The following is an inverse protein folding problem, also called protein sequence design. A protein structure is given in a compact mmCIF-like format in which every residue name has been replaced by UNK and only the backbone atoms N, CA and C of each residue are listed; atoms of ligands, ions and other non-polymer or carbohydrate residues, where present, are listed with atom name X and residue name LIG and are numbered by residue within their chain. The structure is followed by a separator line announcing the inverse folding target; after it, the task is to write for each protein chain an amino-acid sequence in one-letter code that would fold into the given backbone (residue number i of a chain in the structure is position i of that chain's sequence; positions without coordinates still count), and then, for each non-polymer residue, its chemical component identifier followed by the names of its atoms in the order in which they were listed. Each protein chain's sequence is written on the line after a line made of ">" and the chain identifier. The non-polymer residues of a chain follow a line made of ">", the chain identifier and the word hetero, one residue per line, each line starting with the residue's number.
data_IF_404246650656
#
_entry.id   IF_404246650656
#
_cell.length_a   1.000
_cell.length_b   1.000
_cell.length_c   1.000
_cell.angle_alpha   90.00
_cell.angle_beta   90.00
_cell.angle_gamma   90.00
#
_symmetry.space_group_name_H-M   'P 1'
#
loop_
_entity.id
_entity.type
_entity.pdbx_description
1 polymer ?
#
# COMPACT_ATOMS: atom_id res chain seq x y z
N UNK A 1 5.84 20.31 -14.62
CA UNK A 1 5.99 21.73 -14.36
C UNK A 1 4.90 22.09 -13.15
N UNK A 2 5.36 22.22 -11.59
CA UNK A 2 4.66 22.84 -10.88
C UNK A 2 3.98 24.03 -10.76
N UNK A 3 2.71 24.64 -10.79
CA UNK A 3 2.27 25.99 -10.62
C UNK A 3 2.32 26.33 -9.15
N UNK A 4 1.97 27.68 -8.87
CA UNK A 4 1.49 27.74 -7.32
C UNK A 4 0.41 27.54 -6.90
N UNK A 5 -0.12 27.71 -7.79
CA UNK A 5 -1.92 26.85 -7.88
C UNK A 5 -1.82 25.26 -7.03
N UNK A 6 -0.92 24.65 -7.98
CA UNK A 6 -0.62 23.03 -7.38
C UNK A 6 -0.17 22.84 -6.52
N UNK A 7 0.68 23.77 -5.71
CA UNK A 7 1.82 23.90 -3.92
C UNK A 7 0.73 24.33 -3.48
N UNK A 8 -0.11 25.16 -3.61
CA UNK A 8 -1.18 25.46 -2.55
C UNK A 8 -2.07 24.58 -2.40
N UNK A 9 -2.68 23.70 -3.53
CA UNK A 9 -3.79 22.60 -3.39
C UNK A 9 -3.19 21.69 -3.11
N UNK A 10 -1.44 21.48 -2.93
CA UNK A 10 -1.09 19.99 -2.40
C UNK A 10 -1.09 20.24 -0.87
N UNK A 11 -0.53 21.74 -0.23
CA UNK A 11 -0.24 22.25 0.91
C UNK A 11 -1.71 21.69 1.79
N UNK A 12 -2.65 22.03 1.33
CA UNK A 12 -4.38 22.15 1.45
C UNK A 12 -4.35 20.25 1.79
N UNK A 13 -4.35 19.85 0.51
CA UNK A 13 -4.49 18.21 0.23
C UNK A 13 -3.66 17.56 2.03
N UNK A 14 -2.05 17.92 1.95
CA UNK A 14 -1.89 17.25 2.65
C UNK A 14 -2.46 17.32 3.93
N UNK A 15 -2.57 18.65 4.49
CA UNK A 15 -3.44 19.41 5.98
C UNK A 15 -4.70 18.23 6.00
N UNK A 16 -5.54 17.98 4.96
CA UNK A 16 -6.58 17.32 5.04
C UNK A 16 -6.37 16.42 5.16
N UNK A 17 -5.73 15.37 4.80
CA UNK A 17 -5.11 13.69 4.23
C UNK A 17 -4.02 13.55 6.46
N UNK A 18 -3.38 14.53 6.61
CA UNK A 18 -3.36 14.39 7.95
C UNK A 18 -3.72 14.42 8.84
N UNK A 19 -5.02 15.43 8.52
CA UNK A 19 -6.19 15.56 9.75
C UNK A 19 -7.29 14.58 9.82
N UNK A 20 -7.95 13.86 8.31
CA UNK A 20 -8.55 13.18 8.58
C UNK A 20 -8.40 11.69 8.30
N UNK A 21 -7.19 11.81 8.00
CA UNK A 21 -6.40 9.82 7.70
C UNK A 21 -6.97 8.98 9.02
N UNK A 22 -7.25 9.88 10.74
CA UNK A 22 -7.55 9.19 11.81
C UNK A 22 -8.76 8.63 11.43
N UNK A 23 -9.91 9.22 10.78
CA UNK A 23 -11.28 8.80 10.03
C UNK A 23 -11.19 7.19 9.81
N UNK A 24 -10.07 7.23 9.01
CA UNK A 24 -10.29 6.00 7.89
C UNK A 24 -10.45 4.78 9.21
N UNK A 25 -8.97 4.95 10.16
CA UNK A 25 -9.54 3.82 10.83
C UNK A 25 -10.68 3.33 11.73
N UNK A 26 -11.64 4.53 11.87
CA UNK A 26 -12.83 4.67 12.65
C UNK A 26 -13.96 4.10 11.72
N UNK A 27 -13.62 4.44 10.40
CA UNK A 27 -14.89 3.69 9.37
C UNK A 27 -14.40 2.10 8.87
N UNK A 28 -13.10 1.84 9.15
CA UNK A 28 -12.58 0.38 8.36
C UNK A 28 -12.86 -0.34 9.20
N UNK A 29 -12.72 0.01 10.97
CA UNK A 29 -13.29 -1.12 11.80
C UNK A 29 -12.24 -1.46 12.46
N UNK A 30 -10.73 -1.59 12.42
CA UNK A 30 -9.64 -1.61 12.56
C UNK A 30 -8.48 -1.00 13.62
N UNK A 31 -8.02 -1.26 14.49
CA UNK A 31 -7.20 -1.25 15.94
C UNK A 31 -6.03 -1.06 15.60
N UNK A 32 -5.98 0.25 14.67
CA UNK A 32 -4.52 0.68 14.04
C UNK A 32 -3.90 2.18 14.37
N UNK A 33 -3.28 1.80 15.63
CA UNK A 33 -3.15 3.47 16.63
C UNK A 33 -1.77 2.75 16.13
N UNK A 34 -0.83 3.73 14.90
CA UNK A 34 -0.10 4.12 14.80
C UNK A 34 -0.39 5.00 13.88
N UNK A 35 0.13 6.55 14.09
CA UNK A 35 -0.24 7.65 13.05
C UNK A 35 -0.87 7.69 12.21
N UNK A 36 -2.20 7.46 12.09
CA UNK A 36 -2.98 7.22 11.28
C UNK A 36 -3.30 8.42 10.14
N UNK A 37 -2.39 9.78 10.31
CA UNK A 37 -2.49 10.48 9.05
C UNK A 37 -1.47 10.99 8.58
N UNK A 38 0.08 10.40 9.16
CA UNK A 38 1.18 10.61 8.21
C UNK A 38 1.07 9.56 7.63
N UNK A 39 0.33 9.32 6.29
CA UNK A 39 0.39 8.28 4.96
C UNK A 39 1.01 8.94 3.83
N UNK A 40 1.79 7.68 3.69
CA UNK A 40 2.66 8.37 2.14
C UNK A 40 2.12 9.00 1.38
N UNK A 41 0.57 9.42 0.71
CA UNK A 41 -0.04 10.29 0.34
C UNK A 41 0.23 11.75 1.03
N UNK A 42 -0.01 11.86 2.58
CA UNK A 42 0.07 12.95 3.12
C UNK A 42 1.76 13.73 3.20
N UNK A 43 2.92 12.34 2.89
CA UNK A 43 4.33 12.90 2.75
C UNK A 43 4.28 13.46 1.65
N UNK A 44 3.65 13.05 0.42
CA UNK A 44 4.13 13.27 -1.17
C UNK A 44 3.74 15.01 -1.29
N UNK A 45 2.06 14.98 -0.81
CA UNK A 45 1.00 16.06 -0.90
C UNK A 45 2.26 17.27 -0.07
N UNK A 46 2.53 16.83 0.95
CA UNK A 46 3.84 18.46 1.24
C UNK A 46 5.27 18.11 0.41
N UNK A 47 5.52 17.33 0.30
CA UNK A 47 6.90 17.07 -0.77
C UNK A 47 6.35 18.56 -2.13
N UNK A 48 5.10 17.78 -2.86
CA UNK A 48 4.66 18.37 -3.65
C UNK A 48 4.73 20.16 -3.71
N UNK A 49 4.41 20.41 -2.58
CA UNK A 49 4.33 22.09 -1.80
C UNK A 49 5.48 22.42 -1.87
N UNK A 50 6.85 21.61 -1.30
CA UNK A 50 7.99 22.46 -1.21
C UNK A 50 8.62 22.69 -2.44
N UNK A 51 8.83 21.81 -3.56
CA UNK A 51 8.73 21.15 -4.85
C UNK A 51 9.03 23.14 -5.90
N UNK A 52 9.69 23.19 -6.14
CA UNK A 52 10.23 23.91 -7.45
C UNK A 52 9.41 23.21 -8.75
N UNK A 53 9.20 24.75 -10.30
CA UNK A 53 8.82 23.95 -11.27
C UNK A 53 9.47 22.79 -11.72
N UNK A 54 10.74 23.06 -11.61
CA UNK A 54 11.83 21.95 -12.49
C UNK A 54 12.10 20.95 -12.01
N UNK A 55 11.93 20.89 -10.24
CA UNK A 55 11.99 19.49 -9.64
C UNK A 55 11.23 18.12 -9.91
N UNK A 56 12.44 17.35 -10.02
CA UNK A 56 11.44 16.10 -9.98
C UNK A 56 11.83 15.27 -9.00
N UNK A 57 12.70 15.81 -7.69
CA UNK A 57 12.67 15.09 -6.37
C UNK A 57 11.43 14.70 -5.72
N UNK A 58 10.21 15.42 -5.76
CA UNK A 58 8.84 14.97 -5.12
C UNK A 58 8.62 13.87 -5.73
N UNK A 59 8.21 13.64 -6.95
CA UNK A 59 8.01 12.79 -7.81
C UNK A 59 9.07 11.16 -7.53
N UNK A 60 10.07 11.15 -7.90
CA UNK A 60 11.30 10.25 -7.48
C UNK A 60 11.01 9.84 -5.80
N UNK A 61 10.84 10.93 -4.91
CA UNK A 61 9.89 10.42 -3.08
C UNK A 61 8.66 9.78 -3.31
N UNK A 62 7.97 9.76 -4.02
CA UNK A 62 6.70 8.97 -4.10
C UNK A 62 6.99 8.33 -4.70
N UNK A 63 7.71 7.67 -5.43
CA UNK A 63 8.16 6.69 -6.12
C UNK A 63 8.77 5.48 -5.17
N UNK A 64 10.14 6.22 -4.34
CA UNK A 64 10.81 5.88 -3.83
C UNK A 64 9.85 5.23 -2.04
N UNK A 65 8.76 5.80 -2.12
CA UNK A 65 7.49 5.29 -0.63
C UNK A 65 7.20 4.44 -1.32
N UNK A 66 6.77 4.47 -2.61
CA UNK A 66 6.37 3.11 -3.01
C UNK A 66 6.43 2.08 -2.91
N UNK A 67 7.61 2.43 -3.96
CA UNK A 67 8.60 1.21 -3.94
C UNK A 67 9.21 0.32 -2.53
N UNK A 68 9.36 1.13 -1.77
CA UNK A 68 9.71 0.77 -0.46
C UNK A 68 8.67 0.00 0.14
N UNK A 69 7.16 0.74 -0.07
CA UNK A 69 6.26 -0.16 0.82
C UNK A 69 5.87 -1.90 0.31
N UNK A 70 6.01 -1.76 -1.03
CA UNK A 70 5.91 -3.27 -1.48
C UNK A 70 7.40 -3.85 -1.05
N UNK A 71 8.31 -3.66 -0.82
CA UNK A 71 9.46 -4.43 -1.02
C UNK A 71 9.87 -4.88 0.67
N UNK A 72 9.46 -3.92 0.92
CA UNK A 72 9.79 -4.36 2.85
C UNK A 72 8.10 -5.10 3.29
N UNK A 73 7.43 -4.86 2.80
CA UNK A 73 6.08 -6.07 2.60
C UNK A 73 6.37 -7.20 2.28
N UNK A 74 7.15 -7.27 1.58
CA UNK A 74 7.71 -8.67 0.55
C UNK A 74 8.67 -8.84 1.71
N UNK A 75 9.91 -8.24 2.24
CA UNK A 75 10.93 -8.99 3.11
C UNK A 75 10.30 -9.17 4.42
N UNK A 76 9.57 -8.54 4.85
CA UNK A 76 8.33 -8.71 6.51
C UNK A 76 7.95 -10.15 5.97
N UNK A 77 7.32 -10.75 5.04
CA UNK A 77 6.52 -11.94 4.58
C UNK A 77 7.70 -13.27 4.55
N UNK A 78 8.87 -12.69 4.04
CA UNK A 78 9.91 -13.62 3.67
C UNK A 78 10.82 -13.81 4.98
N UNK A 79 11.13 -12.82 6.26
CA UNK A 79 11.04 -13.02 7.30
C UNK A 79 10.30 -13.53 8.90
N UNK A 80 9.13 -13.65 8.36
CA UNK A 80 8.10 -14.40 9.16
C UNK A 80 7.98 -15.70 9.06
N UNK A 81 7.49 -15.82 7.81
CA UNK A 81 6.69 -16.87 6.86
C UNK A 81 7.85 -17.73 6.16
N UNK A 82 8.64 -16.71 5.10
CA UNK A 82 9.72 -17.32 4.58
C UNK A 82 9.11 -17.71 3.23
N UNK A 83 9.39 -18.94 2.21
CA UNK A 83 8.75 -18.63 0.85
C UNK A 83 7.36 -19.41 1.15
N UNK A 84 6.95 -19.95 2.30
CA UNK A 84 5.72 -20.63 2.58
C UNK A 84 4.72 -19.69 2.38
N UNK A 85 5.21 -18.23 2.59
CA UNK A 85 3.80 -16.95 2.00
C UNK A 85 3.45 -17.02 0.92
N UNK A 86 4.19 -17.62 -0.39
CA UNK A 86 4.04 -17.50 -1.73
C UNK A 86 3.44 -18.72 -1.78
N UNK A 87 2.36 -19.28 -0.87
CA UNK A 87 2.34 -20.65 -1.98
C UNK A 87 0.17 -20.49 -1.90
N UNK A 88 -0.44 -20.97 -3.04
CA UNK A 88 -1.82 -20.73 -2.92
C UNK A 88 -2.44 -21.58 -1.83
N UNK A 89 -1.79 -22.46 -0.63
CA UNK A 89 -2.21 -22.64 0.43
C UNK A 89 -2.29 -22.07 1.60
N UNK A 90 -1.85 -21.31 1.65
CA UNK A 90 -1.33 -20.27 2.50
C UNK A 90 -2.50 -19.28 2.17
N UNK A 91 -2.52 -19.20 1.33
CA UNK A 91 -3.38 -17.53 0.66
C UNK A 91 -4.48 -17.84 1.27
N UNK A 92 -5.09 -19.36 0.91
CA UNK A 92 -6.81 -20.06 0.95
C UNK A 92 -6.85 -20.03 2.18
N UNK A 93 -5.83 -20.58 2.99
CA UNK A 93 -5.78 -20.50 4.58
C UNK A 93 -6.35 -18.70 5.15
N UNK A 94 -5.24 -17.98 4.92
CA UNK A 94 -5.96 -16.43 4.89
C UNK A 94 -6.98 -15.74 4.50
N UNK A 95 -7.63 -16.24 3.09
CA UNK A 95 -9.26 -16.27 2.91
C UNK A 95 -9.92 -16.93 3.92
N UNK A 96 -9.52 -17.80 4.22
CA UNK A 96 -10.91 -18.45 5.25
C UNK A 96 -10.50 -17.76 6.55
N UNK A 97 -9.28 -17.16 7.20
CA UNK A 97 -9.80 -16.20 8.18
C UNK A 97 -9.97 -15.19 7.83
N UNK A 98 -10.11 -14.27 6.83
CA UNK A 98 -10.71 -13.11 6.87
C UNK A 98 -12.60 -13.28 6.53
N UNK A 99 -12.07 -14.33 6.02
CA UNK A 99 -14.04 -14.61 6.00
C UNK A 99 -14.59 -15.12 7.38
N UNK A 100 -13.99 -15.47 8.37
CA UNK A 100 -14.75 -15.64 9.56
C UNK A 100 -14.47 -14.55 10.41
N UNK A 101 -13.72 -13.10 10.09
CA UNK A 101 -13.57 -12.17 10.85
C UNK A 101 -14.94 -10.93 9.82
N UNK A 102 -14.88 -11.08 8.95
CA UNK A 102 -15.60 -10.34 7.40
C UNK A 102 -16.48 -11.26 6.36
N UNK A 103 -17.61 -11.76 6.68
CA UNK A 103 -17.96 -12.50 5.81
C UNK A 103 -18.13 -11.90 4.17
N UNK A 104 -17.18 -11.44 3.40
CA UNK A 104 -17.03 -11.59 1.76
C UNK A 104 -17.28 -12.61 1.05
N UNK A 105 -17.62 -12.80 -0.20
CA UNK A 105 -18.45 -13.61 -0.58
C UNK A 105 -16.86 -13.90 -1.32
N UNK A 106 -16.36 -13.08 -2.01
CA UNK A 106 -15.03 -13.03 -2.54
C UNK A 106 -13.71 -13.73 -1.98
N UNK A 107 -14.04 -13.76 -0.44
CA UNK A 107 -13.10 -14.50 0.57
C UNK A 107 -13.15 -15.67 0.78
N UNK A 108 -14.40 -16.29 0.23
CA UNK A 108 -14.72 -17.65 0.47
C UNK A 108 -14.74 -18.16 -0.86
N UNK A 109 -15.28 -17.86 -1.96
CA UNK A 109 -14.84 -18.46 -3.08
C UNK A 109 -13.11 -17.99 -3.57
N UNK A 110 -12.33 -17.31 -3.02
CA UNK A 110 -10.84 -17.79 -3.44
C UNK A 110 -10.57 -18.62 -2.74
N UNK A 111 -10.86 -18.80 -1.16
CA UNK A 111 -10.44 -20.13 -0.79
C UNK A 111 -11.01 -21.69 -1.44
N UNK A 112 -12.33 -21.65 -2.06
CA UNK A 112 -12.53 -22.86 -3.37
C UNK A 112 -11.61 -23.20 -4.25
N UNK A 113 -10.93 -22.16 -4.73
CA UNK A 113 -10.31 -22.31 -5.84
C UNK A 113 -8.92 -22.23 -5.94
N UNK A 114 -8.11 -23.08 -6.00
CA UNK A 114 -6.62 -23.41 -5.77
C UNK A 114 -5.91 -22.80 -7.10
N UNK A 115 -6.72 -22.86 -7.88
CA UNK A 115 -5.55 -21.99 -8.98
C UNK A 115 -5.99 -20.31 -8.62
N UNK A 116 -6.73 -19.82 -8.36
CA UNK A 116 -6.76 -18.12 -8.21
C UNK A 116 -6.20 -18.01 -6.60
N UNK A 117 -6.05 -18.96 -5.90
CA UNK A 117 -5.24 -18.76 -4.28
C UNK A 117 -3.74 -18.47 -5.15
N UNK A 118 -2.93 -19.40 -5.79
CA UNK A 118 -1.82 -19.70 -6.66
C UNK A 118 -1.42 -18.53 -7.54
N UNK A 119 -2.50 -17.79 -7.85
CA UNK A 119 -2.38 -16.60 -9.00
C UNK A 119 -2.14 -15.83 -8.43
N UNK A 120 -2.63 -15.64 -7.47
CA UNK A 120 -2.83 -14.21 -5.96
C UNK A 120 -1.25 -14.17 -5.51
N UNK A 121 -1.06 -15.95 -5.15
CA UNK A 121 0.49 -15.78 -4.76
C UNK A 121 1.40 -15.25 -5.28
N UNK A 122 1.75 -15.89 -6.51
CA UNK A 122 2.46 -15.72 -7.56
C UNK A 122 2.40 -13.89 -7.90
N UNK A 123 1.33 -12.97 -7.89
CA UNK A 123 0.90 -12.16 -8.09
C UNK A 123 1.32 -10.68 -7.20
N UNK A 124 1.20 -11.75 -5.92
CA UNK A 124 2.22 -10.83 -4.49
C UNK A 124 3.46 -10.61 -4.66
N UNK A 125 4.16 -12.17 -4.80
CA UNK A 125 5.52 -12.76 -4.98
C UNK A 125 5.88 -11.09 -6.19
N UNK A 126 5.72 -11.57 -7.50
CA UNK A 126 5.72 -10.64 -8.66
C UNK A 126 6.15 -8.56 -8.18
N UNK A 127 4.70 -8.81 -7.46
CA UNK A 127 4.72 -7.57 -7.07
C UNK A 127 5.74 -6.89 -6.08
N UNK A 128 6.12 -7.90 -4.89
CA UNK A 128 6.77 -7.69 -3.86
C UNK A 128 8.53 -7.68 -4.49
N UNK A 129 8.72 -8.04 -5.43
CA UNK A 129 10.06 -8.68 -6.01
C UNK A 129 10.15 -7.10 -7.08
N UNK A 130 9.28 -6.97 -8.00
CA UNK A 130 9.62 -5.98 -9.15
C UNK A 130 9.02 -5.00 -9.52
N UNK A 131 8.24 -4.44 -7.92
CA UNK A 131 7.38 -3.45 -8.17
C UNK A 131 8.55 -2.06 -8.15
N UNK A 132 9.81 -2.09 -7.31
CA UNK A 132 10.94 -1.34 -7.37
C UNK A 132 11.49 -0.89 -9.24
N UNK A 133 11.25 -2.08 -9.81
CA UNK A 133 11.61 -2.21 -10.94
C UNK A 133 10.89 -1.30 -11.52
N UNK A 134 9.78 -1.81 -11.92
CA UNK A 134 8.54 -0.77 -12.19
C UNK A 134 7.94 0.42 -12.50
N UNK A 135 8.75 1.07 -11.06
CA UNK A 135 8.70 1.90 -10.68
C UNK A 135 9.65 3.18 -11.25
N UNK A 136 11.17 2.83 -11.01
CA UNK A 136 12.05 3.49 -11.74
C UNK A 136 12.51 3.16 -13.19
N UNK A 137 11.81 2.38 -13.83
CA UNK A 137 11.76 2.12 -15.53
C UNK A 137 11.48 3.14 -16.75
#
# INVERSE_FOLDING_TARGET
>A
MFGVAIRVTAFAAGLLLYHFGPLDSLLASGDFTSMGGLTVPTIFMFALWAADRNDRWPVTLAQLFLALSFFLSGVTKLSYVGWRWYTGSNIQQMALTYWSLSPRPAALWLAKHAWAARSVAIGSGSLDALFIVAVFS
#
